data_IF_119805733705
#
_entry.id   IF_119805733705
#
_cell.length_a   1.000
_cell.length_b   1.000
_cell.length_c   1.000
_cell.angle_alpha   90.00
_cell.angle_beta   90.00
_cell.angle_gamma   90.00
#
_symmetry.space_group_name_H-M   'P 1'
#
loop_
_entity.id
_entity.type
_entity.pdbx_description
1 polymer ?
#
# COMPACT_ATOMS: atom_id res chain seq x y z
N UNK A 1 -2.79 10.90 -0.53
CA UNK A 1 -1.78 11.18 1.04
C UNK A 1 -1.03 9.29 0.64
N UNK A 2 0.35 9.71 0.15
CA UNK A 2 1.32 8.32 -0.10
C UNK A 2 1.47 7.40 1.30
N UNK A 3 1.05 8.11 2.92
CA UNK A 3 1.22 7.00 4.04
C UNK A 3 -0.40 6.64 4.06
N UNK A 4 -1.36 6.67 3.53
CA UNK A 4 -2.52 6.29 3.25
C UNK A 4 -2.95 5.14 2.54
N UNK A 5 -2.01 5.30 1.18
CA UNK A 5 -2.59 4.19 0.36
C UNK A 5 -1.37 3.26 0.74
N UNK A 6 -0.17 3.32 1.19
CA UNK A 6 0.98 2.34 1.82
C UNK A 6 0.15 1.57 2.79
N UNK A 7 -0.57 2.30 4.10
CA UNK A 7 -0.90 1.27 5.10
C UNK A 7 -2.02 0.22 4.26
N UNK A 8 -3.32 0.87 3.37
CA UNK A 8 -3.96 0.18 2.83
C UNK A 8 -3.82 -1.22 2.21
N UNK A 9 -2.42 -1.23 1.63
CA UNK A 9 -2.07 -2.13 0.74
C UNK A 9 -0.58 -3.58 1.71
N UNK A 10 0.16 -2.74 2.75
CA UNK A 10 0.72 -3.57 3.39
C UNK A 10 0.81 -4.54 4.24
N UNK A 11 -0.44 -5.20 4.44
CA UNK A 11 -0.88 -5.60 5.18
C UNK A 11 -1.06 -7.10 4.68
N UNK A 12 -1.09 -6.81 2.97
CA UNK A 12 -1.29 -8.42 1.72
C UNK A 12 -0.42 -8.90 1.99
N UNK A 13 0.83 -7.91 1.54
CA UNK A 13 2.38 -8.87 1.63
C UNK A 13 2.79 -8.90 3.48
N UNK A 14 1.90 -9.12 4.27
CA UNK A 14 2.19 -9.29 6.03
C UNK A 14 3.02 -8.48 6.37
N UNK A 15 2.70 -7.13 5.97
CA UNK A 15 3.98 -6.51 6.63
C UNK A 15 3.43 -5.29 7.28
N UNK A 16 3.96 -4.12 7.14
CA UNK A 16 3.51 -2.73 8.03
C UNK A 16 4.70 -1.45 6.86
N UNK A 17 3.62 -0.13 6.84
CA UNK A 17 4.50 0.74 6.04
C UNK A 17 3.92 2.28 6.72
N UNK A 18 4.46 2.91 6.32
CA UNK A 18 4.58 4.67 6.70
C UNK A 18 5.48 5.27 5.67
N UNK A 19 4.82 6.79 6.38
CA UNK A 19 5.82 7.85 5.44
C UNK A 19 4.81 9.14 5.51
N UNK A 20 5.67 10.17 4.95
CA UNK A 20 5.20 11.70 4.77
C UNK A 20 4.31 11.45 3.73
N UNK A 21 2.68 12.59 3.45
CA UNK A 21 1.96 12.82 2.59
C UNK A 21 2.27 12.39 1.21
N UNK A 22 3.77 13.02 0.63
CA UNK A 22 4.54 12.90 -0.86
C UNK A 22 5.21 11.33 -1.48
N UNK A 23 5.58 10.69 -0.13
CA UNK A 23 6.56 9.73 -0.08
C UNK A 23 5.98 8.69 1.14
N UNK A 24 5.35 7.16 0.57
CA UNK A 24 5.76 6.40 1.55
C UNK A 24 6.45 4.77 1.37
N UNK A 25 6.51 4.08 2.64
CA UNK A 25 7.47 2.89 1.72
C UNK A 25 6.52 1.45 2.90
N UNK A 26 6.70 0.58 2.51
CA UNK A 26 5.99 -0.45 3.00
C UNK A 26 6.95 -1.81 2.93
N UNK A 27 7.05 -3.08 3.67
CA UNK A 27 7.56 -3.96 3.72
C UNK A 27 6.86 -5.21 4.34
N UNK A 28 7.03 -6.68 3.40
CA UNK A 28 6.53 -7.56 4.80
C UNK A 28 7.64 -9.05 3.95
N UNK A 29 6.60 -10.03 5.30
CA UNK A 29 7.68 -11.30 4.74
C UNK A 29 6.91 -12.36 4.03
N UNK A 30 5.48 -11.71 3.33
CA UNK A 30 4.85 -12.51 2.63
C UNK A 30 5.36 -12.02 0.81
N UNK A 31 6.23 -11.98 0.04
CA UNK A 31 6.22 -12.06 -1.26
C UNK A 31 5.17 -12.52 -2.25
N UNK A 32 4.39 -13.76 -1.60
CA UNK A 32 2.70 -13.54 -2.59
C UNK A 32 1.79 -13.04 -2.46
N UNK A 33 1.54 -11.98 -1.64
CA UNK A 33 0.69 -11.02 -1.58
C UNK A 33 0.69 -10.04 -2.37
N UNK A 34 2.22 -9.86 -2.98
CA UNK A 34 2.70 -8.62 -4.06
C UNK A 34 1.70 -8.23 -5.00
N UNK A 35 1.04 -9.19 -5.86
CA UNK A 35 0.26 -9.04 -6.89
C UNK A 35 -1.37 -8.74 -6.31
N UNK A 36 -1.65 -8.90 -4.82
CA UNK A 36 -2.56 -8.42 -4.96
C UNK A 36 -2.71 -6.85 -3.86
N UNK A 37 -1.67 -6.85 -3.91
CA UNK A 37 -1.20 -5.21 -3.21
C UNK A 37 -1.15 -4.78 -4.37
N UNK A 38 -0.66 -4.75 -5.19
CA UNK A 38 -0.62 -3.85 -6.93
C UNK A 38 -2.33 -3.74 -6.97
N UNK A 39 -2.44 -4.79 -7.56
CA UNK A 39 -4.40 -4.44 -7.63
C UNK A 39 -4.99 -3.29 -6.45
N UNK A 40 -4.64 -3.67 -4.99
CA UNK A 40 -5.80 -2.89 -3.92
C UNK A 40 -5.17 -1.62 -3.95
N UNK A 41 -3.75 -0.92 -4.91
CA UNK A 41 -2.98 -0.05 -4.69
C UNK A 41 -3.93 0.62 -5.89
N UNK A 42 -3.97 0.66 -7.38
CA UNK A 42 -4.77 1.01 -8.02
C UNK A 42 -6.27 1.63 -7.53
N UNK A 43 -6.97 0.51 -7.10
CA UNK A 43 -8.45 0.69 -6.31
C UNK A 43 -8.48 2.39 -4.99
N UNK A 44 -7.30 2.09 -4.12
CA UNK A 44 -7.08 2.82 -3.50
C UNK A 44 -6.44 3.86 -3.82
N UNK A 45 -5.64 3.87 -5.07
CA UNK A 45 -5.35 5.34 -5.63
C UNK A 45 -6.72 6.40 -6.34
N UNK A 46 -7.27 5.28 -6.72
CA UNK A 46 -8.80 6.19 -7.47
C UNK A 46 -9.46 6.62 -6.37
N UNK A 47 -9.64 5.46 -5.36
CA UNK A 47 -10.43 6.61 -4.48
C UNK A 47 -10.07 7.68 -3.22
N UNK A 48 -8.91 8.00 -3.84
CA UNK A 48 -8.37 9.28 -3.26
C UNK A 48 -7.76 9.99 -4.76
N UNK A 49 -8.26 10.32 -5.46
CA UNK A 49 -8.36 11.41 -6.69
C UNK A 49 -10.51 11.57 -6.99
N UNK A 50 -11.04 10.49 -6.48
CA UNK A 50 -12.43 11.14 -6.67
C UNK A 50 -12.80 12.22 -5.17
#
# INVERSE_FOLDING_TARGET
HAGNLIKAIAGLVGGGGGGRPNMAQAGGKNPAGIEAALVKAEEVLAEQLA
#
